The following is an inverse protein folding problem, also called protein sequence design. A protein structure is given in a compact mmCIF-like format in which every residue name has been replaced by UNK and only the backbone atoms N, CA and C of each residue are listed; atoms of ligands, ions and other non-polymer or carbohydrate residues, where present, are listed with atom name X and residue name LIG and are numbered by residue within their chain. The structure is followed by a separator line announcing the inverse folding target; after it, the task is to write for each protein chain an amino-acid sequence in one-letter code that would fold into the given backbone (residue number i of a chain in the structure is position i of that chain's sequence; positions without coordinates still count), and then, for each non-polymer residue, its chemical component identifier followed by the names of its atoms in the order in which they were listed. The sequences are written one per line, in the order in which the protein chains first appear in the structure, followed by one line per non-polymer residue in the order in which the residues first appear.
data_IF_946086383268
#
_entry.id   IF_946086383268
#
_cell.length_a   1.000
_cell.length_b   1.000
_cell.length_c   1.000
_cell.angle_alpha   90.00
_cell.angle_beta   90.00
_cell.angle_gamma   90.00
#
_symmetry.space_group_name_H-M   'P 1'
#
loop_
_entity.id
_entity.type
_entity.pdbx_description
1 polymer ?
#
# COMPACT_ATOMS: atom_id res chain seq x y z
N UNK A 1 20.82 -0.54 -11.61
CA UNK A 1 21.33 -0.89 -10.61
C UNK A 1 20.79 -0.04 -9.71
N UNK A 2 19.69 -1.11 -8.65
CA UNK A 2 19.09 -0.53 -7.65
C UNK A 2 19.53 0.61 -7.12
N UNK A 3 20.92 0.56 -6.41
CA UNK A 3 21.98 2.08 -5.79
C UNK A 3 22.37 3.15 -6.71
N UNK A 4 21.04 3.13 -8.08
CA UNK A 4 22.00 4.79 -8.46
C UNK A 4 20.72 5.72 -8.09
N UNK A 5 22.20 6.78 -8.02
CA UNK A 5 21.25 8.25 -7.79
C UNK A 5 19.65 8.39 -7.91
N UNK A 6 19.67 8.20 -9.61
CA UNK A 6 18.19 8.52 -9.83
C UNK A 6 17.51 7.25 -9.39
N UNK A 7 17.30 6.05 -8.80
CA UNK A 7 16.42 5.38 -8.02
C UNK A 7 16.38 5.93 -6.20
N UNK A 8 17.54 6.26 -5.88
CA UNK A 8 17.74 6.61 -4.57
C UNK A 8 16.55 8.07 -4.48
N UNK A 9 16.24 9.22 -5.38
CA UNK A 9 16.06 10.35 -5.72
C UNK A 9 14.68 9.98 -5.66
N UNK A 10 13.75 8.81 -6.30
CA UNK A 10 12.87 8.51 -6.56
C UNK A 10 11.82 7.48 -5.90
N UNK A 11 12.59 6.58 -4.93
CA UNK A 11 12.52 5.12 -4.41
C UNK A 11 10.96 5.67 -3.50
N UNK A 12 11.26 7.03 -3.06
CA UNK A 12 9.67 7.23 -2.20
C UNK A 12 8.37 7.81 -2.73
N UNK A 13 8.88 7.96 -4.05
CA UNK A 13 7.45 8.05 -4.62
C UNK A 13 6.91 6.46 -4.78
N UNK A 14 8.01 5.54 -4.94
CA UNK A 14 6.71 3.67 -4.99
C UNK A 14 7.27 3.65 -4.00
N UNK A 15 7.21 4.15 -2.38
CA UNK A 15 6.98 4.36 -1.08
C UNK A 15 5.60 4.43 -0.83
N UNK A 16 5.67 5.65 -1.53
CA UNK A 16 4.40 6.52 -1.45
C UNK A 16 2.83 6.09 -1.58
N UNK A 17 3.06 4.62 -2.94
CA UNK A 17 2.18 3.81 -3.46
C UNK A 17 1.70 2.71 -2.69
N UNK A 18 2.78 2.40 -2.71
CA UNK A 18 2.56 0.67 -1.98
C UNK A 18 2.30 0.98 -0.25
N UNK A 19 3.26 2.10 0.65
CA UNK A 19 2.73 2.25 1.99
C UNK A 19 2.32 3.26 2.11
N UNK A 20 2.50 4.37 1.43
CA UNK A 20 2.14 5.79 2.00
C UNK A 20 0.47 6.22 1.68
N UNK A 21 0.61 7.57 1.12
CA UNK A 21 -0.61 8.27 1.51
C UNK A 21 -1.60 7.90 0.16
N UNK A 22 -0.61 7.44 -1.12
CA UNK A 22 -1.19 7.22 -2.37
C UNK A 22 -2.09 5.67 -2.50
N UNK A 23 -1.81 5.18 -1.84
CA UNK A 23 -2.24 3.65 -1.47
C UNK A 23 -3.80 3.64 -1.44
N UNK A 24 -4.21 4.36 -0.84
CA UNK A 24 -6.01 4.47 -0.44
C UNK A 24 -6.19 6.57 -0.87
N UNK A 25 -7.92 6.15 -1.01
CA UNK A 25 -8.33 7.54 -0.92
C UNK A 25 -8.07 8.10 -2.37
N UNK A 26 -8.44 9.40 -2.28
CA UNK A 26 -8.30 10.22 -3.53
C UNK A 26 -6.96 10.37 -4.24
N UNK A 27 -6.34 10.26 -3.70
CA UNK A 27 -4.92 10.30 -3.73
C UNK A 27 -4.21 9.10 -4.91
N UNK A 28 -5.06 7.95 -4.62
CA UNK A 28 -4.60 6.73 -4.59
C UNK A 28 -5.20 6.52 -6.45
N UNK A 29 -6.69 7.26 -6.74
CA UNK A 29 -7.21 7.32 -7.61
C UNK A 29 -6.91 7.85 -8.80
N UNK A 30 -6.07 9.13 -8.17
CA UNK A 30 -5.60 10.11 -9.27
C UNK A 30 -4.22 9.74 -9.30
N UNK A 31 -3.34 8.57 -8.89
CA UNK A 31 -1.88 7.82 -9.02
C UNK A 31 -2.70 6.39 -10.09
N UNK A 32 -3.88 5.88 -10.36
CA UNK A 32 -4.17 5.24 -10.78
C UNK A 32 -3.74 3.61 -10.19
N UNK A 33 -3.46 3.63 -8.34
CA UNK A 33 -3.69 2.77 -7.52
C UNK A 33 -4.35 2.23 -6.86
N UNK A 34 -5.63 1.86 -7.13
CA UNK A 34 -6.64 1.17 -6.90
C UNK A 34 -7.14 -0.15 -7.07
N UNK A 35 -6.67 -1.05 -6.00
CA UNK A 35 -7.07 -2.19 -6.03
C UNK A 35 -8.05 -3.22 -5.80
N UNK A 36 -9.10 -4.08 -5.75
CA UNK A 36 -9.82 -4.76 -5.65
C UNK A 36 -10.20 -4.82 -3.38
N UNK A 37 -11.27 -4.63 -3.52
CA UNK A 37 -11.62 -3.88 -2.52
C UNK A 37 -11.04 -5.23 -1.28
N UNK A 38 -11.03 -6.34 -1.26
CA UNK A 38 -10.71 -7.11 -0.43
C UNK A 38 -9.10 -7.47 -0.01
N UNK A 39 -8.09 -7.18 -0.95
CA UNK A 39 -6.75 -6.87 -0.84
C UNK A 39 -6.49 -6.10 0.46
N UNK A 40 -7.41 -5.27 0.86
CA UNK A 40 -6.70 -3.96 1.66
C UNK A 40 -7.34 -4.70 3.09
N UNK A 41 -6.62 -4.74 3.82
CA UNK A 41 -6.47 -4.79 5.51
C UNK A 41 -7.55 -4.56 6.06
N UNK A 42 -8.36 -5.27 6.75
CA UNK A 42 -9.77 -4.44 7.53
C UNK A 42 -10.93 -4.46 6.65
N UNK A 43 -11.01 -4.63 5.52
CA UNK A 43 -12.08 -4.61 4.48
C UNK A 43 -13.16 -5.36 4.63
N UNK A 44 -12.31 -6.38 5.15
CA UNK A 44 -13.60 -7.83 5.08
C UNK A 44 -13.75 -8.64 6.18
N UNK A 45 -14.41 -8.69 7.16
CA UNK A 45 -14.52 -9.26 8.55
C UNK A 45 -15.17 -10.87 8.40
N UNK A 46 -14.29 -11.71 8.23
CA UNK A 46 -14.54 -13.12 7.98
C UNK A 46 -15.25 -13.55 8.53
N UNK A 47 -15.20 -13.62 9.76
CA UNK A 47 -16.14 -13.90 11.06
C UNK A 47 -17.70 -13.94 11.39
N UNK A 48 -17.91 -12.34 10.69
CA UNK A 48 -19.33 -11.93 10.38
C UNK A 48 -20.02 -12.50 9.29
N UNK A 49 -19.01 -13.46 8.09
CA UNK A 49 -20.24 -13.96 7.16
C UNK A 49 -20.60 -14.96 7.31
N UNK A 50 -21.83 -15.11 7.69
CA UNK A 50 -22.36 -16.77 7.59
C UNK A 50 -22.48 -17.64 7.05
N UNK A 51 -22.33 -16.80 5.85
CA UNK A 51 -22.42 -18.01 4.27
C UNK A 51 -20.68 -18.50 4.68
N UNK A 52 -21.06 -20.24 4.35
CA UNK A 52 -19.45 -20.88 4.54
C UNK A 52 -19.18 -20.86 3.17
N UNK A 53 -19.97 -21.05 2.34
CA UNK A 53 -19.67 -20.81 0.31
C UNK A 53 -19.05 -19.16 0.30
N UNK A 54 -19.78 -18.46 0.75
CA UNK A 54 -19.29 -17.26 0.52
C UNK A 54 -18.04 -16.85 1.19
N UNK A 55 -18.04 -17.32 2.42
CA UNK A 55 -16.86 -17.02 3.12
C UNK A 55 -15.11 -17.56 2.60
N UNK A 56 -15.90 -19.27 2.02
CA UNK A 56 -14.49 -19.81 1.48
C UNK A 56 -13.84 -19.04 0.28
N UNK A 57 -14.94 -18.54 -0.81
CA UNK A 57 -14.73 -17.68 -1.62
C UNK A 57 -13.75 -16.56 -1.40
N UNK A 58 -13.91 -15.99 -0.53
CA UNK A 58 -13.41 -14.58 -0.23
C UNK A 58 -12.06 -14.90 0.66
N UNK A 59 -12.00 -15.73 1.40
CA UNK A 59 -10.55 -16.72 1.96
C UNK A 59 -10.09 -16.98 0.12
N UNK A 60 -10.26 -17.21 -0.35
CA UNK A 60 -9.65 -17.71 -1.89
C UNK A 60 -9.10 -16.66 -2.87
N UNK A 61 -10.41 -15.52 -2.47
CA UNK A 61 -9.50 -14.38 -3.19
C UNK A 61 -8.57 -14.05 -2.42
N UNK A 62 -8.25 -13.20 -1.13
CA UNK A 62 -7.29 -13.08 -0.68
C UNK A 62 -6.28 -13.84 -0.75
N UNK A 63 -6.28 -15.01 -0.44
CA UNK A 63 -4.87 -15.70 -0.42
C UNK A 63 -4.27 -16.21 -1.53
N UNK A 64 -5.51 -15.57 -3.07
CA UNK A 64 -4.74 -15.78 -4.23
C UNK A 64 -4.52 -15.20 -5.16
N UNK A 65 -4.94 -13.84 -5.12
CA UNK A 65 -5.57 -12.75 -5.51
C UNK A 65 -4.92 -11.60 -5.05
N UNK A 66 -4.21 -11.33 -3.72
CA UNK A 66 -3.43 -10.55 -3.43
C UNK A 66 -3.67 -9.82 -1.89
N UNK A 67 -2.98 -9.45 -1.68
CA UNK A 67 -2.52 -8.65 0.10
C UNK A 67 -1.80 -7.14 -0.29
N UNK A 68 -2.90 -6.57 -0.06
CA UNK A 68 -2.05 -5.05 -0.15
C UNK A 68 -1.68 -4.98 1.48
N UNK A 69 0.00 -4.49 1.13
CA UNK A 69 0.30 -4.17 2.56
C UNK A 69 -0.02 -3.34 3.30
N UNK A 70 0.22 -3.08 4.85
CA UNK A 70 -0.13 -1.97 5.94
C UNK A 70 0.14 -0.71 5.23
N UNK A 71 -1.08 -0.03 5.47
CA UNK A 71 -0.42 1.34 5.55
C UNK A 71 0.31 1.89 6.57
N UNK A 72 2.12 2.27 6.44
CA UNK A 72 2.63 2.46 7.17
C UNK A 72 2.28 4.47 7.26
N UNK A 73 2.15 5.19 6.34
CA UNK A 73 2.00 6.08 6.51
C UNK A 73 1.55 6.83 5.74
N UNK A 74 0.28 7.62 6.86
CA UNK A 74 -0.77 8.56 6.24
C UNK A 74 -0.83 9.69 5.68
N UNK A 75 0.01 10.47 5.83
CA UNK A 75 0.81 11.54 5.43
C UNK A 75 2.16 11.69 4.83
N UNK A 76 2.24 12.59 3.76
CA UNK A 76 3.35 12.58 3.14
C UNK A 76 4.62 12.87 3.89
N UNK A 77 5.76 12.02 4.14
CA UNK A 77 7.15 12.71 5.18
C UNK A 77 7.68 13.97 4.18
N UNK A 78 7.61 15.44 5.61
CA UNK A 78 8.58 16.19 4.26
C UNK A 78 9.51 15.85 4.57
N UNK A 79 10.78 15.83 3.76
CA UNK A 79 11.78 15.48 3.51
C UNK A 79 12.85 16.33 4.20
N UNK A 80 13.19 16.46 5.95
CA UNK A 80 14.00 17.74 6.29
C UNK A 80 15.29 17.64 5.65
N UNK A 81 15.48 18.65 5.19
CA UNK A 81 17.16 19.14 4.41
C UNK A 81 17.89 18.99 4.81
N UNK A 82 18.24 18.46 6.43
CA UNK A 82 19.21 18.08 7.35
C UNK A 82 20.29 17.44 6.29
N UNK A 83 20.89 17.99 5.80
CA UNK A 83 22.29 17.47 5.06
C UNK A 83 22.83 17.08 6.10
N UNK A 84 23.56 16.03 6.24
CA UNK A 84 24.53 15.23 7.23
C UNK A 84 25.48 15.77 6.78
N UNK A 85 26.04 16.09 8.31
CA UNK A 85 27.61 16.58 7.99
C UNK A 85 28.47 15.95 7.29
N UNK A 86 28.95 16.25 6.46
CA UNK A 86 30.29 15.84 5.70
C UNK A 86 31.45 16.00 6.74
N UNK A 87 31.84 14.25 6.72
CA UNK A 87 33.18 14.16 7.27
C UNK A 87 34.41 14.81 6.29
#
# INVERSE_FOLDING_TARGET
RQESEFVSDHLHEWIDLIFGYKQRGPAAVEALNIFYYCTYEGAVDLDAIADETERKALEGIISNFGQTPCQLLKVRPQRSLASPPRL
#
